data_IF_302805717099
#
_entry.id   IF_302805717099
#
_cell.length_a   1.000
_cell.length_b   1.000
_cell.length_c   1.000
_cell.angle_alpha   90.00
_cell.angle_beta   90.00
_cell.angle_gamma   90.00
#
_symmetry.space_group_name_H-M   'P 1'
#
loop_
_entity.id
_entity.type
_entity.pdbx_description
1 polymer ?
#
# COMPACT_ATOMS: atom_id res chain seq x y z
N UNK A 1 -27.03 28.99 5.89
CA UNK A 1 -26.36 28.91 4.59
C UNK A 1 -25.54 27.92 4.28
N UNK A 2 -24.05 28.16 5.07
CA UNK A 2 -22.91 27.51 4.91
C UNK A 2 -22.75 26.31 5.56
N UNK A 3 -23.82 25.42 6.15
CA UNK A 3 -23.92 24.75 6.62
C UNK A 3 -24.20 23.33 5.87
N UNK A 4 -25.28 23.71 5.09
CA UNK A 4 -26.02 23.00 3.72
C UNK A 4 -25.17 23.03 2.80
N UNK A 5 -24.17 23.97 2.59
CA UNK A 5 -23.22 24.16 1.51
C UNK A 5 -22.25 22.89 1.55
N UNK A 6 -21.49 22.53 3.45
CA UNK A 6 -20.87 21.75 3.25
C UNK A 6 -21.28 20.34 3.75
N UNK A 7 -22.57 19.94 3.95
CA UNK A 7 -23.44 18.69 3.86
C UNK A 7 -23.16 18.46 2.33
N UNK A 8 -23.81 19.26 1.45
CA UNK A 8 -23.88 19.01 0.34
C UNK A 8 -23.14 18.60 -0.30
N UNK A 9 -21.55 19.56 -0.46
CA UNK A 9 -20.22 18.51 -0.80
C UNK A 9 -20.00 17.56 -0.16
N UNK A 10 -20.14 17.57 1.53
CA UNK A 10 -19.80 15.73 1.69
C UNK A 10 -20.81 14.75 1.16
N UNK A 11 -21.61 14.77 0.65
CA UNK A 11 -22.75 13.35 0.29
C UNK A 11 -22.23 14.08 -1.60
N UNK A 12 -21.69 14.55 -2.12
CA UNK A 12 -21.85 14.51 -3.21
C UNK A 12 -20.07 13.88 -3.79
N UNK A 13 -19.31 14.32 -2.55
CA UNK A 13 -17.81 13.68 -2.44
C UNK A 13 -17.85 12.10 -2.01
N UNK A 14 -19.13 11.41 -1.46
CA UNK A 14 -19.65 10.29 -0.79
C UNK A 14 -19.84 9.60 -2.26
N UNK A 15 -20.44 10.07 -2.77
CA UNK A 15 -21.33 9.33 -4.22
C UNK A 15 -19.80 9.14 -4.94
N UNK A 16 -19.14 10.26 -5.32
CA UNK A 16 -18.16 10.61 -5.97
C UNK A 16 -16.81 9.24 -5.93
N UNK A 17 -16.89 9.07 -4.97
CA UNK A 17 -16.20 7.88 -4.18
C UNK A 17 -17.03 6.56 -4.11
N UNK A 18 -18.09 6.20 -3.69
CA UNK A 18 -19.02 5.03 -4.13
C UNK A 18 -18.57 4.42 -5.33
N UNK A 19 -18.74 5.65 -6.69
CA UNK A 19 -18.74 5.33 -8.04
C UNK A 19 -17.45 4.20 -8.38
N UNK A 20 -16.05 5.37 -7.44
CA UNK A 20 -14.88 4.50 -7.83
C UNK A 20 -14.63 3.14 -7.38
N UNK A 21 -15.40 2.48 -6.40
CA UNK A 21 -15.71 1.12 -5.71
C UNK A 21 -15.61 -0.23 -7.03
N UNK A 22 -16.72 0.53 -8.08
CA UNK A 22 -16.57 -0.43 -9.18
C UNK A 22 -15.29 -0.62 -9.99
N UNK A 23 -14.81 -1.03 -10.33
CA UNK A 23 -13.18 -1.67 -11.15
C UNK A 23 -13.44 -0.97 -12.34
N UNK A 24 -14.41 -0.96 -13.20
CA UNK A 24 -14.72 -0.80 -14.13
C UNK A 24 -14.86 0.90 -14.66
N UNK A 25 -15.18 1.59 -13.38
CA UNK A 25 -15.25 2.60 -13.33
C UNK A 25 -13.41 3.29 -12.87
N UNK A 26 -13.46 3.05 -11.77
CA UNK A 26 -12.47 3.36 -11.37
C UNK A 26 -10.94 2.91 -12.42
N UNK A 27 -10.65 1.86 -12.56
CA UNK A 27 -9.65 1.70 -13.49
C UNK A 27 -9.28 2.81 -14.87
N UNK A 28 -10.39 2.95 -15.61
CA UNK A 28 -10.52 3.84 -16.81
C UNK A 28 -10.12 5.27 -16.21
N UNK A 29 -10.61 6.06 -14.85
CA UNK A 29 -10.16 7.06 -14.20
C UNK A 29 -8.70 7.23 -13.85
N UNK A 30 -8.17 6.32 -12.73
CA UNK A 30 -6.99 6.32 -12.77
C UNK A 30 -6.36 6.52 -14.25
N UNK A 31 -6.04 5.60 -15.03
CA UNK A 31 -5.57 5.64 -16.38
C UNK A 31 -5.63 7.22 -16.92
N UNK A 32 -6.66 7.78 -17.02
CA UNK A 32 -7.09 9.46 -17.52
C UNK A 32 -6.11 10.06 -16.57
N UNK A 33 -6.40 9.99 -15.45
CA UNK A 33 -5.39 11.06 -14.40
C UNK A 33 -3.86 10.30 -14.86
N UNK A 34 -3.55 9.18 -14.97
CA UNK A 34 -2.65 8.99 -15.16
C UNK A 34 -1.83 10.16 -16.76
N UNK A 35 -2.66 9.57 -17.88
CA UNK A 35 -2.36 10.08 -19.07
C UNK A 35 -2.38 11.81 -18.95
N UNK A 36 -3.27 12.62 -18.20
CA UNK A 36 -3.21 13.99 -18.02
C UNK A 36 -1.76 14.32 -17.36
N UNK A 37 -1.77 13.18 -16.09
CA UNK A 37 -0.33 13.68 -15.24
C UNK A 37 0.60 13.42 -15.27
N UNK A 38 0.98 12.47 -16.83
CA UNK A 38 2.34 11.85 -17.04
C UNK A 38 3.51 12.52 -17.10
N UNK A 39 3.04 13.40 -17.47
CA UNK A 39 4.47 14.93 -17.36
C UNK A 39 4.84 15.63 -16.32
N UNK A 40 4.23 15.13 -15.29
CA UNK A 40 4.44 15.58 -13.93
C UNK A 40 5.04 14.62 -13.13
N UNK A 41 6.09 13.26 -13.60
CA UNK A 41 6.80 12.31 -13.18
C UNK A 41 7.79 13.06 -12.22
N UNK A 42 7.90 12.90 -10.82
CA UNK A 42 8.84 12.82 -9.54
C UNK A 42 9.43 11.62 -9.20
N UNK A 43 10.93 11.10 -9.02
CA UNK A 43 11.80 10.27 -8.61
C UNK A 43 12.19 10.93 -7.71
N UNK A 44 12.15 9.95 -6.55
CA UNK A 44 13.29 9.89 -5.40
C UNK A 44 14.27 9.86 -5.98
N UNK A 45 15.41 10.61 -5.97
CA UNK A 45 17.14 10.42 -6.69
C UNK A 45 17.82 10.65 -5.24
N UNK A 46 17.91 9.94 -4.83
CA UNK A 46 19.10 9.99 -3.42
C UNK A 46 19.76 8.71 -3.55
N UNK A 47 21.18 8.87 -3.27
CA UNK A 47 21.99 8.18 -3.89
C UNK A 47 22.29 6.47 -3.12
N UNK A 48 21.50 6.62 -1.77
CA UNK A 48 21.57 5.53 -0.73
C UNK A 48 20.22 4.58 -1.10
N UNK A 49 19.36 5.43 -1.73
CA UNK A 49 18.00 3.78 -2.37
C UNK A 49 19.15 2.85 -3.39
N UNK A 50 19.53 3.40 -4.47
CA UNK A 50 20.21 2.13 -5.57
C UNK A 50 20.84 1.32 -4.50
N UNK A 51 20.99 0.99 -3.07
CA UNK A 51 21.81 -0.04 -2.33
C UNK A 51 20.86 -0.82 -1.30
N UNK A 52 19.51 -0.01 -1.30
CA UNK A 52 18.08 -0.51 -0.41
C UNK A 52 17.20 -1.01 -1.02
N UNK A 53 17.26 -0.62 -2.46
CA UNK A 53 16.11 -1.16 -3.25
C UNK A 53 16.94 -1.26 -4.56
N UNK A 54 16.69 -2.26 -5.46
CA UNK A 54 17.38 -3.13 -6.59
C UNK A 54 16.82 -1.24 -7.50
N UNK A 55 17.75 -1.28 -8.01
CA UNK A 55 17.45 -0.05 -9.57
C UNK A 55 16.64 -0.90 -10.67
N UNK A 56 16.77 -1.71 -10.37
CA UNK A 56 15.84 -2.59 -11.49
C UNK A 56 13.92 -2.61 -11.51
N UNK A 57 13.56 -1.97 -9.91
CA UNK A 57 11.92 -2.13 -9.44
C UNK A 57 11.51 -0.94 -9.98
N UNK A 58 12.37 0.10 -9.85
CA UNK A 58 11.94 1.16 -10.34
C UNK A 58 12.03 1.15 -12.22
N UNK A 59 12.85 0.86 -12.80
CA UNK A 59 12.81 0.94 -14.04
C UNK A 59 11.88 -0.10 -14.61
N UNK A 60 11.55 -1.81 -13.95
CA UNK A 60 10.21 -2.00 -14.04
C UNK A 60 9.09 -1.58 -13.98
N UNK A 61 8.90 -1.14 -12.44
CA UNK A 61 7.80 -0.63 -12.33
C UNK A 61 7.37 1.02 -13.20
N UNK A 62 7.98 1.50 -13.85
CA UNK A 62 8.35 2.65 -14.38
C UNK A 62 7.69 2.37 -15.86
N UNK A 63 8.49 1.55 -16.60
CA UNK A 63 8.26 0.51 -18.00
C UNK A 63 7.00 -0.01 -17.93
N UNK A 64 6.43 -1.06 -16.94
CA UNK A 64 4.75 -1.10 -16.89
C UNK A 64 4.00 0.05 -17.30
N UNK A 65 4.02 0.87 -16.70
CA UNK A 65 3.18 2.37 -16.27
C UNK A 65 2.87 3.00 -17.88
N UNK A 66 4.87 3.00 -18.00
CA UNK A 66 4.79 4.00 -19.50
C UNK A 66 3.97 2.74 -20.66
N UNK A 67 4.12 1.46 -20.46
CA UNK A 67 3.03 0.52 -21.56
C UNK A 67 1.90 0.98 -21.18
N UNK A 68 1.36 1.30 -20.52
CA UNK A 68 0.19 0.94 -20.36
C UNK A 68 -0.57 0.07 -20.10
N UNK A 69 0.28 -1.02 -19.38
CA UNK A 69 -0.10 -2.11 -19.04
C UNK A 69 -1.31 -2.34 -18.52
N UNK A 70 -2.54 -3.66 -18.24
CA UNK A 70 -3.29 -3.73 -17.82
C UNK A 70 -3.37 -3.66 -15.99
N UNK A 71 -2.26 -4.56 -16.30
CA UNK A 71 -1.78 -5.10 -14.68
C UNK A 71 -1.23 -3.75 -13.75
N UNK A 72 -0.57 -3.06 -14.55
CA UNK A 72 -0.16 -1.67 -14.45
C UNK A 72 -1.51 -0.99 -13.24
N UNK A 73 -2.46 -1.04 -13.52
CA UNK A 73 -3.78 -0.17 -12.97
C UNK A 73 -4.75 -1.60 -12.39
N UNK A 74 -4.60 -2.57 -12.58
CA UNK A 74 -5.55 -3.82 -12.10
C UNK A 74 -4.98 -4.59 -10.63
N UNK A 75 -3.57 -4.30 -10.02
CA UNK A 75 -3.40 -5.22 -9.40
C UNK A 75 -4.78 -5.07 -7.54
N UNK A 76 -5.42 -3.61 -7.78
CA UNK A 76 -6.21 -3.98 -6.35
C UNK A 76 -6.88 -5.13 -6.09
N UNK A 77 -7.19 -6.41 -7.09
CA UNK A 77 -7.90 -7.48 -6.04
C UNK A 77 -6.47 -7.69 -4.84
N UNK A 78 -5.40 -7.85 -5.03
CA UNK A 78 -4.55 -8.02 -4.05
C UNK A 78 -4.79 -7.17 -2.52
N UNK A 79 -4.69 -5.84 -3.06
CA UNK A 79 -5.40 -4.82 -1.98
C UNK A 79 -6.26 -5.14 -0.77
N UNK A 80 -7.08 -6.17 -1.08
CA UNK A 80 -8.90 -6.77 -0.71
C UNK A 80 -8.42 -7.17 0.18
N UNK A 81 -7.35 -8.01 0.61
CA UNK A 81 -6.64 -8.63 1.47
C UNK A 81 -6.13 -7.59 3.11
N UNK A 82 -5.79 -6.57 2.58
CA UNK A 82 -5.26 -5.52 3.45
C UNK A 82 -6.07 -4.64 3.46
N UNK A 83 -7.04 -3.89 2.50
CA UNK A 83 -8.09 -2.24 2.85
C UNK A 83 -9.20 -3.28 3.31
N UNK A 84 -10.04 -4.21 3.04
CA UNK A 84 -10.97 -4.89 3.66
C UNK A 84 -10.76 -5.65 5.31
N UNK A 85 -9.77 -5.97 5.95
CA UNK A 85 -9.65 -6.04 7.29
C UNK A 85 -9.47 -4.91 8.14
N UNK A 86 -8.85 -3.82 7.72
CA UNK A 86 -8.26 -2.80 8.03
C UNK A 86 -9.53 -1.05 8.04
N UNK A 87 -10.24 -1.72 6.96
CA UNK A 87 -11.55 -0.85 7.06
C UNK A 87 -12.84 -1.04 7.88
N UNK A 88 -12.51 -2.59 8.27
CA UNK A 88 -13.69 -3.21 8.77
C UNK A 88 -13.08 -2.66 10.46
N UNK A 89 -11.60 -3.12 10.69
CA UNK A 89 -11.16 -2.35 12.60
C UNK A 89 -11.58 -1.12 12.72
N UNK A 90 -11.37 -0.28 11.18
CA UNK A 90 -11.43 1.09 11.54
C UNK A 90 -13.35 1.89 11.48
N UNK A 91 -13.92 1.03 11.23
CA UNK A 91 -15.51 1.14 10.94
C UNK A 91 -15.95 1.92 11.36
N UNK A 92 -15.33 2.89 12.88
CA UNK A 92 -16.30 4.06 13.76
C UNK A 92 -15.81 5.20 13.40
N UNK A 93 -14.23 4.86 12.57
CA UNK A 93 -13.61 6.01 11.80
C UNK A 93 -12.98 6.43 10.88
N UNK A 94 -13.83 5.73 9.99
CA UNK A 94 -13.29 5.79 8.45
C UNK A 94 -12.92 6.85 7.90
N UNK A 95 -13.69 7.90 7.85
CA UNK A 95 -13.75 9.52 7.16
C UNK A 95 -12.45 10.07 7.86
N UNK A 96 -12.15 9.68 9.29
CA UNK A 96 -10.93 10.48 9.99
C UNK A 96 -10.04 9.70 9.96
N UNK A 97 -9.58 8.63 9.89
CA UNK A 97 -8.28 7.66 9.92
C UNK A 97 -7.60 8.13 8.95
N UNK A 98 -6.22 8.62 9.12
CA UNK A 98 -5.10 8.54 8.10
C UNK A 98 -4.21 7.42 7.54
N UNK A 99 -4.40 6.96 6.67
CA UNK A 99 -4.21 5.66 6.00
C UNK A 99 -2.88 5.76 5.20
N UNK A 100 -1.65 5.52 5.34
CA UNK A 100 -0.82 5.49 3.96
C UNK A 100 -0.75 3.72 3.18
N UNK A 101 -0.78 4.42 1.73
CA UNK A 101 -0.13 2.71 1.06
C UNK A 101 1.39 2.98 0.40
N UNK A 102 1.99 2.21 0.89
CA UNK A 102 3.73 1.99 0.35
C UNK A 102 3.26 1.41 -0.52
N UNK A 103 3.99 1.88 -2.07
CA UNK A 103 4.37 1.23 -3.31
C UNK A 103 3.10 1.25 -3.99
N UNK A 104 2.39 2.26 -3.92
CA UNK A 104 0.88 1.80 -4.94
C UNK A 104 1.38 2.17 -6.06
N UNK A 105 2.40 2.51 -6.54
CA UNK A 105 2.35 2.58 -8.08
C UNK A 105 1.53 4.00 -8.94
N UNK A 106 0.34 3.44 -9.05
CA UNK A 106 -0.54 4.41 -9.31
C UNK A 106 -1.68 4.88 -8.44
N UNK A 107 -2.67 5.65 -8.67
CA UNK A 107 -3.74 6.11 -7.69
C UNK A 107 -5.07 4.98 -6.97
N UNK A 108 -4.81 3.80 -8.33
CA UNK A 108 -5.77 2.80 -8.07
C UNK A 108 -6.11 2.37 -6.59
N UNK A 109 -5.13 1.92 -5.54
CA UNK A 109 -5.41 1.56 -4.46
C UNK A 109 -5.68 2.71 -3.28
N UNK A 110 -5.53 4.11 -3.61
CA UNK A 110 -6.22 5.21 -2.93
C UNK A 110 -7.53 5.19 -3.14
N UNK A 111 -7.70 5.54 -4.83
CA UNK A 111 -8.92 5.61 -4.52
C UNK A 111 -9.73 4.63 -4.31
N UNK A 112 -9.27 3.29 -4.37
CA UNK A 112 -10.36 2.09 -3.49
C UNK A 112 -10.44 2.20 -2.09
N UNK A 113 -9.49 2.34 -1.33
CA UNK A 113 -9.66 2.68 -0.06
C UNK A 113 -10.63 4.06 -0.17
N UNK A 114 -10.76 5.12 -0.62
CA UNK A 114 -11.31 5.90 -0.27
C UNK A 114 -13.20 5.87 -0.72
N UNK A 115 -13.00 4.67 -1.61
CA UNK A 115 -14.53 4.47 -1.88
C UNK A 115 -15.46 3.34 -0.80
N UNK A 116 -14.30 2.76 0.05
CA UNK A 116 -14.46 2.06 0.91
C UNK A 116 -14.69 2.82 2.39
N UNK A 117 -15.03 4.50 2.01
CA UNK A 117 -14.72 5.15 3.26
C UNK A 117 -13.45 5.95 3.98
N UNK A 118 -12.22 5.36 3.42
CA UNK A 118 -11.30 5.67 4.09
C UNK A 118 -10.51 7.04 3.18
N UNK A 119 -11.11 8.60 3.61
CA UNK A 119 -11.18 9.34 2.89
C UNK A 119 -9.59 10.12 2.75
N UNK A 120 -8.80 10.03 4.00
CA UNK A 120 -7.85 10.15 4.05
C UNK A 120 -6.76 9.33 4.08
N UNK A 121 -7.03 8.58 2.57
CA UNK A 121 -5.60 7.73 2.06
C UNK A 121 -4.51 8.58 1.32
N UNK A 122 -3.41 8.52 1.64
CA UNK A 122 -2.71 8.99 0.26
C UNK A 122 -1.44 7.97 0.60
N UNK A 123 -0.37 7.98 -0.45
CA UNK A 123 0.41 7.32 -1.45
C UNK A 123 1.75 7.16 -0.44
N UNK A 124 3.24 6.87 -0.88
CA UNK A 124 4.16 6.97 -0.83
C UNK A 124 5.08 5.87 -1.45
N UNK A 125 5.75 6.62 -2.49
CA UNK A 125 6.84 5.44 -3.40
C UNK A 125 8.27 6.15 -3.80
N UNK A 126 9.01 5.19 -4.48
CA UNK A 126 9.85 6.29 -4.93
C UNK A 126 10.08 7.06 -6.14
N UNK A 127 8.52 6.71 -6.86
CA UNK A 127 8.19 7.61 -8.09
C UNK A 127 6.92 8.17 -7.68
N UNK A 128 6.92 9.03 -8.73
CA UNK A 128 4.76 9.44 -8.83
C UNK A 128 4.76 10.70 -10.20
N UNK A 129 3.69 10.43 -10.20
CA UNK A 129 2.88 11.27 -11.09
C UNK A 129 1.92 12.27 -10.75
N UNK A 130 1.55 11.29 -9.43
CA UNK A 130 0.21 12.18 -8.60
C UNK A 130 0.34 13.07 -7.38
N UNK A 131 -0.01 14.10 -7.06
CA UNK A 131 -0.05 14.57 -5.68
C UNK A 131 -0.97 14.08 -4.88
N UNK A 132 -1.29 12.71 -5.13
CA UNK A 132 -1.67 11.76 -4.00
C UNK A 132 -0.96 10.58 -3.23
N UNK A 133 0.42 10.88 -3.85
CA UNK A 133 1.61 9.88 -3.78
C UNK A 133 2.57 11.16 -3.60
N UNK A 134 2.96 10.82 -2.19
CA UNK A 134 4.58 11.22 -2.08
C UNK A 134 5.33 10.78 -2.15
N UNK A 135 6.59 11.42 -2.62
CA UNK A 135 8.06 10.54 -3.25
C UNK A 135 8.72 10.83 -2.07
N UNK A 136 9.52 9.42 -2.05
CA UNK A 136 10.42 8.85 -0.82
C UNK A 136 10.62 7.99 -0.31
N UNK A 137 11.43 7.56 0.09
CA UNK A 137 12.04 6.35 0.50
C UNK A 137 11.39 5.91 1.49
N UNK A 138 11.28 4.57 1.80
CA UNK A 138 9.99 3.80 3.24
C UNK A 138 11.22 3.65 4.28
N UNK A 139 12.24 3.23 3.43
CA UNK A 139 13.47 3.10 4.88
C UNK A 139 13.92 3.73 5.34
N UNK A 140 13.51 4.96 5.33
CA UNK A 140 13.88 6.66 6.10
C UNK A 140 12.76 7.92 5.28
N UNK A 141 11.46 7.60 5.68
CA UNK A 141 10.32 8.57 5.13
C UNK A 141 10.57 9.88 5.55
N UNK A 142 11.59 10.10 6.14
CA UNK A 142 11.28 11.92 6.75
C UNK A 142 9.63 12.01 7.26
N UNK A 143 8.87 11.06 7.39
CA UNK A 143 7.61 11.77 8.07
C UNK A 143 7.44 11.54 9.47
N UNK A 144 6.69 12.24 10.07
CA UNK A 144 6.85 12.78 11.47
C UNK A 144 6.42 11.62 12.26
N UNK A 145 6.43 11.15 13.48
CA UNK A 145 5.95 9.89 14.42
C UNK A 145 4.41 9.99 14.81
N UNK A 146 4.02 9.01 15.05
CA UNK A 146 2.31 8.60 15.12
C UNK A 146 2.17 9.12 14.20
N UNK A 147 2.05 9.75 13.02
CA UNK A 147 1.11 10.22 11.85
C UNK A 147 -0.11 9.63 11.25
N UNK A 148 -0.05 8.31 11.26
CA UNK A 148 -1.06 7.56 10.42
C UNK A 148 -1.82 6.18 11.61
N UNK A 149 -2.71 6.44 11.20
CA UNK A 149 -3.80 5.32 12.11
C UNK A 149 -3.72 3.83 11.35
N UNK A 150 -3.55 3.49 10.07
CA UNK A 150 -2.57 2.91 9.05
C UNK A 150 -1.80 2.70 8.64
N UNK A 151 -0.95 2.36 8.34
CA UNK A 151 0.03 1.86 6.95
C UNK A 151 0.22 0.27 6.11
N UNK A 152 -0.20 0.53 5.08
CA UNK A 152 -0.46 -0.42 4.42
C UNK A 152 1.01 -0.96 3.14
N UNK A 153 1.68 -2.21 3.37
CA UNK A 153 2.43 -1.98 2.41
C UNK A 153 2.42 -3.59 1.14
N UNK A 154 1.96 -2.84 -0.06
CA UNK A 154 1.41 -3.22 -1.07
C UNK A 154 2.44 -4.17 -2.16
N UNK A 155 2.73 -5.44 -1.63
CA UNK A 155 3.85 -5.99 -1.84
C UNK A 155 5.18 -5.96 -2.65
N UNK A 156 5.33 -4.38 -1.77
CA UNK A 156 6.45 -3.80 -1.98
C UNK A 156 7.84 -4.52 -1.55
N UNK A 157 7.31 -4.96 -0.21
CA UNK A 157 8.43 -5.32 1.14
C UNK A 157 9.42 -6.34 0.95
N UNK A 158 9.28 -7.29 -0.48
CA UNK A 158 9.88 -8.31 -1.10
C UNK A 158 11.01 -8.30 -1.74
N UNK A 159 11.01 -6.57 -2.35
CA UNK A 159 12.04 -5.85 -2.83
C UNK A 159 13.22 -4.89 -1.97
N UNK A 160 12.47 -5.49 -0.84
CA UNK A 160 13.45 -4.88 0.09
C UNK A 160 15.06 -5.20 0.59
N UNK A 161 16.30 -4.59 0.55
CA UNK A 161 17.01 -5.71 1.06
C UNK A 161 16.81 -5.20 2.73
N UNK A 162 16.33 -4.35 3.47
CA UNK A 162 16.33 -4.68 4.42
C UNK A 162 14.75 -4.52 4.80
N UNK A 163 14.16 -5.40 5.00
CA UNK A 163 12.70 -5.38 5.46
C UNK A 163 12.53 -5.15 7.20
N UNK A 164 13.31 -5.50 7.45
CA UNK A 164 13.34 -4.69 8.95
C UNK A 164 13.78 -3.30 9.04
N UNK A 165 14.13 -2.62 8.45
CA UNK A 165 14.65 -0.83 8.58
C UNK A 165 12.88 -0.48 8.14
N UNK A 166 12.08 -1.06 7.11
CA UNK A 166 11.20 -0.67 6.06
C UNK A 166 9.44 -0.97 7.51
N UNK A 167 10.05 -1.64 8.34
CA UNK A 167 9.22 -2.41 9.23
C UNK A 167 9.52 -1.24 10.65
N UNK A 168 10.75 -1.10 10.89
CA UNK A 168 10.90 -0.44 12.09
C UNK A 168 10.20 1.51 11.81
N UNK A 169 10.47 1.79 10.65
CA UNK A 169 9.83 2.91 10.21
C UNK A 169 8.78 3.29 10.04
N UNK A 170 7.93 1.90 9.25
CA UNK A 170 6.67 1.78 9.51
C UNK A 170 5.92 1.89 11.06
N UNK A 171 6.42 1.41 11.83
CA UNK A 171 6.06 1.37 13.26
C UNK A 171 6.25 3.08 13.85
N UNK A 172 7.22 3.12 13.44
CA UNK A 172 7.63 4.92 14.20
C UNK A 172 6.31 5.87 13.48
N UNK A 173 6.11 5.94 12.08
CA UNK A 173 4.95 6.62 11.53
C UNK A 173 3.85 6.34 12.45
N UNK A 174 3.64 4.66 12.45
CA UNK A 174 2.32 4.56 13.03
C UNK A 174 2.04 5.56 14.51
N UNK A 175 0.80 5.97 14.88
CA UNK A 175 0.11 5.85 15.61
C UNK A 175 0.15 4.64 16.99
N UNK A 176 0.17 4.66 18.09
CA UNK A 176 -0.12 3.84 19.34
C UNK A 176 -1.49 3.43 19.17
N UNK A 177 -1.73 1.88 18.87
CA UNK A 177 -3.13 0.82 18.61
C UNK A 177 -2.99 0.99 17.15
N UNK A 178 -2.30 1.31 16.10
CA UNK A 178 -2.20 1.46 14.59
C UNK A 178 -2.03 0.11 14.21
N UNK A 179 -2.64 0.13 12.68
CA UNK A 179 -2.28 -1.01 11.89
C UNK A 179 -1.46 -0.41 11.01
N UNK A 180 -0.63 -1.98 11.43
CA UNK A 180 0.42 -2.36 9.74
C UNK A 180 -0.39 -3.88 9.10
N UNK A 181 -0.68 -3.36 7.84
CA UNK A 181 -0.90 -4.20 7.03
C UNK A 181 0.54 -4.47 5.95
N UNK A 182 1.02 -5.94 5.76
CA UNK A 182 1.98 -6.25 5.00
C UNK A 182 1.24 -7.53 3.74
N UNK A 183 1.60 -7.11 2.74
CA UNK A 183 0.85 -7.99 1.27
C UNK A 183 2.63 -8.53 0.53
N UNK A 184 2.62 -9.91 0.85
CA UNK A 184 3.47 -10.64 0.01
C UNK A 184 2.95 -11.49 -0.96
N UNK A 185 3.62 -11.77 -2.00
CA UNK A 185 3.21 -13.08 -3.14
C UNK A 185 4.02 -14.76 -2.08
N UNK A 186 3.11 -15.29 -1.93
CA UNK A 186 3.61 -16.47 -0.87
C UNK A 186 4.10 -18.08 -2.17
N UNK A 187 5.17 -18.45 -2.26
CA UNK A 187 5.47 -19.76 -3.06
C UNK A 187 5.95 -20.98 -2.70
N UNK A 188 5.04 -21.96 -1.81
CA UNK A 188 5.69 -22.59 -1.06
C UNK A 188 6.62 -23.71 -1.36
N UNK A 189 6.52 -23.80 -2.91
CA UNK A 189 7.16 -24.62 -3.83
C UNK A 189 9.03 -24.48 -3.66
N UNK A 190 9.15 -22.82 -3.33
CA UNK A 190 10.51 -22.40 -3.81
C UNK A 190 11.02 -22.74 -2.43
N UNK A 191 10.49 -23.14 -1.09
CA UNK A 191 11.29 -23.70 -0.09
C UNK A 191 11.84 -25.17 -0.58
N UNK A 192 10.96 -25.81 -1.34
CA UNK A 192 11.68 -27.40 -1.58
C UNK A 192 12.70 -27.45 -2.48
N UNK A 193 12.69 -26.43 -3.71
CA UNK A 193 13.33 -26.47 -4.96
C UNK A 193 14.71 -25.82 -4.94
N UNK A 194 14.85 -25.02 -3.69
CA UNK A 194 16.05 -24.00 -3.71
C UNK A 194 16.07 -22.90 -4.41
N UNK A 195 15.12 -22.73 -5.46
CA UNK A 195 15.29 -22.16 -6.52
C UNK A 195 14.20 -20.32 -5.76
N UNK A 196 15.02 -19.65 -5.74
CA UNK A 196 14.85 -18.21 -5.01
C UNK A 196 14.72 -17.24 -6.10
N UNK A 197 13.46 -17.08 -6.69
CA UNK A 197 12.84 -15.73 -7.18
C UNK A 197 13.93 -14.71 -7.11
N UNK A 198 14.36 -14.10 -8.35
CA UNK A 198 15.02 -12.56 -8.15
C UNK A 198 14.31 -11.78 -6.96
N UNK A 199 13.59 -12.45 -6.47
CA UNK A 199 13.28 -11.37 -4.62
C UNK A 199 14.52 -10.83 -3.75
N UNK A 200 14.34 -9.83 -3.52
CA UNK A 200 15.66 -9.14 -2.72
C UNK A 200 15.80 -9.75 -1.49
N UNK A 201 14.69 -10.84 -0.61
CA UNK A 201 14.72 -11.46 0.91
C UNK A 201 13.92 -12.35 0.63
N UNK A 202 14.03 -13.23 1.46
CA UNK A 202 13.35 -14.83 2.01
C UNK A 202 12.12 -14.51 2.18
N UNK A 203 11.08 -13.72 2.27
CA UNK A 203 9.91 -13.56 3.05
C UNK A 203 9.10 -14.25 2.21
N UNK A 204 8.48 -15.38 2.69
CA UNK A 204 7.80 -15.57 1.62
C UNK A 204 5.95 -16.49 2.13
N UNK A 205 6.10 -16.04 4.07
CA UNK A 205 5.13 -16.81 4.30
C UNK A 205 4.37 -15.85 5.33
N UNK A 206 3.05 -16.05 5.79
CA UNK A 206 2.86 -15.09 7.07
C UNK A 206 3.52 -15.43 8.42
N UNK A 207 3.87 -16.61 8.34
CA UNK A 207 5.40 -16.70 9.77
C UNK A 207 6.35 -15.78 9.48
N UNK A 208 6.86 -16.19 7.92
CA UNK A 208 8.09 -15.33 8.12
C UNK A 208 7.65 -13.35 8.52
N UNK A 209 6.50 -12.73 8.28
CA UNK A 209 5.70 -11.63 7.82
C UNK A 209 5.47 -11.59 9.85
N UNK A 210 4.48 -12.82 10.54
CA UNK A 210 4.82 -12.63 12.12
C UNK A 210 6.05 -12.39 12.86
N UNK A 211 6.93 -12.98 12.60
CA UNK A 211 7.88 -13.30 12.84
C UNK A 211 9.20 -12.01 12.73
N UNK A 212 8.97 -10.80 11.74
CA UNK A 212 9.67 -10.03 11.44
C UNK A 212 9.03 -8.93 12.66
N UNK A 213 7.43 -8.96 12.01
CA UNK A 213 7.10 -7.39 12.94
C UNK A 213 6.70 -7.82 13.92
N UNK A 214 6.69 -9.18 14.82
CA UNK A 214 6.81 -9.24 16.18
C UNK A 214 5.50 -8.40 16.88
N UNK A 215 4.23 -8.57 16.36
CA UNK A 215 3.02 -7.67 16.99
C UNK A 215 1.86 -8.60 16.66
N UNK A 216 1.25 -8.08 17.57
CA UNK A 216 -0.34 -8.86 17.51
C UNK A 216 -1.04 -8.66 15.99
N UNK A 217 -1.49 -10.09 15.73
CA UNK A 217 -1.92 -10.68 14.78
C UNK A 217 -3.36 -10.10 14.68
N UNK A 218 -3.77 -9.48 13.80
CA UNK A 218 -5.43 -8.82 13.86
C UNK A 218 -6.21 -9.00 12.73
N UNK A 219 -5.77 -9.55 11.31
CA UNK A 219 -6.17 -10.37 10.47
C UNK A 219 -4.61 -11.35 9.63
N UNK A 220 -5.19 -12.23 9.29
CA UNK A 220 -4.31 -13.08 8.59
C UNK A 220 -4.96 -13.92 7.67
N UNK A 221 -4.84 -13.76 6.00
CA UNK A 221 -5.64 -15.09 5.15
C UNK A 221 -4.73 -16.02 5.30
N UNK A 222 -4.72 -17.16 5.66
CA UNK A 222 -4.36 -18.49 5.88
C UNK A 222 -4.63 -19.03 4.39
N UNK A 223 -3.49 -19.39 3.17
CA UNK A 223 -3.68 -19.98 2.16
C UNK A 223 -4.10 -21.55 2.42
N UNK A 224 -4.72 -22.29 1.62
CA UNK A 224 -4.86 -23.34 1.91
C UNK A 224 -4.09 -24.64 0.90
N UNK A 225 -3.22 -23.84 0.02
CA UNK A 225 -2.46 -24.62 -1.24
C UNK A 225 -1.26 -24.80 -1.11
N UNK A 226 -0.66 -25.37 -1.93
CA UNK A 226 0.55 -25.94 -2.37
C UNK A 226 1.17 -25.02 -3.74
N UNK A 227 0.28 -24.02 -3.91
CA UNK A 227 0.50 -23.44 -5.30
C UNK A 227 0.59 -21.54 -4.56
N UNK A 228 1.53 -20.87 -5.52
CA UNK A 228 1.80 -19.33 -5.56
C UNK A 228 0.12 -18.77 -5.05
N UNK A 229 0.32 -17.90 -3.89
CA UNK A 229 -0.70 -17.22 -3.99
C UNK A 229 -0.28 -15.94 -2.80
N UNK A 230 -1.51 -14.94 -2.94
CA UNK A 230 -0.89 -13.90 -2.46
C UNK A 230 -1.14 -14.11 -0.69
N UNK A 231 -0.60 -13.74 0.12
CA UNK A 231 -0.43 -13.70 1.57
C UNK A 231 -1.19 -11.74 1.79
N UNK A 232 -1.65 -11.60 3.33
CA UNK A 232 -1.76 -10.27 3.34
C UNK A 232 -1.83 -10.69 4.93
N UNK A 233 -1.16 -10.05 5.58
CA UNK A 233 -1.59 -9.78 7.34
C UNK A 233 -1.00 -8.48 7.70
N UNK A 234 -2.37 -8.11 9.04
CA UNK A 234 -2.46 -6.67 9.43
C UNK A 234 -2.80 -7.10 10.72
N UNK A 235 -1.79 -6.49 11.08
CA UNK A 235 -1.13 -6.22 12.83
C UNK A 235 -1.28 -5.30 13.10
N UNK A 236 -2.05 -5.43 14.56
CA UNK A 236 -2.30 -3.56 15.49
C UNK A 236 -1.04 -3.81 16.36
N UNK A 237 -0.35 -2.34 16.16
CA UNK A 237 0.39 -2.10 17.27
C UNK A 237 -0.13 -1.86 18.88
N UNK A 238 0.54 -2.52 19.71
CA UNK A 238 0.02 -1.31 21.32
C UNK A 238 -0.01 -0.50 21.13
N UNK A 239 -1.49 -0.32 22.52
CA UNK A 239 -1.60 1.33 22.33
C UNK A 239 0.31 1.99 23.38
N UNK A 240 -0.21 2.89 23.08
CA UNK A 240 0.77 3.49 24.04
C UNK A 240 0.60 3.04 25.78
N UNK A 241 1.68 3.26 26.43
CA UNK A 241 1.85 2.64 27.90
C UNK A 241 0.84 3.77 28.51
#
# INVERSE_FOLDING_TARGET
MLWGVIAMLRILRKLGYALLYADFVRRPYCRLRWLAMRRSMRFHLNSGISDAVGHDTIKHNFAALSRGDAAAFGMSRRMSLLLFPVAAILKDRLETARVLIVGPRTEDDIFWAKSLGLWNTEGFDLFSYSKLIMVGDIHNSNIPDGSYDAVLLGWMISYSKDPGAVVAECKRILKPGGLLGIGIESNPRQKIDGVIPPRMNALNSADDLITLVGAPVAFSNEPYQEVLYDCGVVFKLPPSP
#
